data_IF_415650550203
#
_entry.id   IF_415650550203
#
_cell.length_a   1.000
_cell.length_b   1.000
_cell.length_c   1.000
_cell.angle_alpha   90.00
_cell.angle_beta   90.00
_cell.angle_gamma   90.00
#
_symmetry.space_group_name_H-M   'P 1'
#
loop_
_entity.id
_entity.type
_entity.pdbx_description
1 polymer ?
#
# COMPACT_ATOMS: atom_id res chain seq x y z
N UNK A 1 -19.44 -14.34 7.44
CA UNK A 1 -20.96 -15.59 7.51
C UNK A 1 -20.95 -16.27 6.56
N UNK A 2 -20.61 -17.80 7.16
CA UNK A 2 -20.24 -18.80 6.21
C UNK A 2 -21.36 -18.50 5.48
N UNK A 3 -22.77 -18.81 5.22
CA UNK A 3 -23.48 -18.78 4.34
C UNK A 3 -23.39 -17.84 3.02
N UNK A 4 -22.92 -17.02 3.26
CA UNK A 4 -22.61 -15.84 2.35
C UNK A 4 -21.62 -16.30 1.67
N UNK A 5 -20.03 -16.64 2.48
CA UNK A 5 -18.81 -17.29 1.48
C UNK A 5 -19.25 -18.39 0.62
N UNK A 6 -20.30 -19.48 1.23
CA UNK A 6 -20.35 -20.82 0.28
C UNK A 6 -21.48 -19.66 -1.25
N UNK A 7 -22.48 -19.20 -0.75
CA UNK A 7 -23.36 -18.77 -1.46
C UNK A 7 -22.05 -18.07 -2.78
N UNK A 8 -21.08 -16.80 -2.77
CA UNK A 8 -20.18 -16.55 -3.45
C UNK A 8 -19.51 -16.98 -4.07
N UNK A 9 -19.02 -18.42 -3.47
CA UNK A 9 -18.23 -19.37 -4.39
C UNK A 9 -19.34 -20.39 -5.28
N UNK A 10 -20.06 -20.46 -5.02
CA UNK A 10 -21.28 -21.70 -5.67
C UNK A 10 -21.65 -20.66 -6.84
N UNK A 11 -21.76 -19.09 -7.48
CA UNK A 11 -22.03 -18.34 -8.36
C UNK A 11 -21.16 -18.72 -9.63
N UNK A 12 -21.33 -18.42 -10.77
CA UNK A 12 -20.41 -18.50 -11.82
C UNK A 12 -19.67 -16.85 -11.66
N UNK A 13 -18.47 -17.29 -12.53
CA UNK A 13 -17.97 -16.12 -12.75
C UNK A 13 -19.19 -14.95 -13.30
N UNK A 14 -19.18 -15.21 -14.24
CA UNK A 14 -20.16 -13.64 -15.24
C UNK A 14 -20.88 -13.29 -13.94
N UNK A 15 -21.38 -13.83 -13.06
CA UNK A 15 -22.77 -13.23 -12.23
C UNK A 15 -21.37 -12.58 -11.41
N UNK A 16 -20.18 -12.66 -11.30
CA UNK A 16 -18.94 -11.56 -10.09
C UNK A 16 -18.42 -10.79 -10.70
N UNK A 17 -17.68 -10.72 -12.11
CA UNK A 17 -16.90 -10.17 -13.05
C UNK A 17 -17.20 -10.32 -14.20
N UNK A 18 -17.60 -9.11 -15.34
CA UNK A 18 -18.02 -9.00 -16.39
C UNK A 18 -17.15 -7.72 -17.15
N UNK A 19 -16.43 -7.46 -18.17
CA UNK A 19 -16.02 -6.42 -18.96
C UNK A 19 -15.63 -5.67 -17.99
N UNK A 20 -14.19 -6.14 -16.51
CA UNK A 20 -13.47 -5.30 -15.83
C UNK A 20 -14.54 -4.72 -14.66
N UNK A 21 -15.82 -4.73 -14.52
CA UNK A 21 -16.61 -4.63 -13.53
C UNK A 21 -16.51 -5.91 -12.49
N UNK A 22 -16.43 -5.58 -11.29
CA UNK A 22 -16.68 -6.85 -10.23
C UNK A 22 -18.11 -6.05 -9.42
N UNK A 23 -18.51 -7.54 -8.39
CA UNK A 23 -19.40 -7.46 -7.49
C UNK A 23 -20.83 -7.04 -8.43
N UNK A 24 -20.97 -7.71 -9.23
CA UNK A 24 -22.43 -7.68 -10.00
C UNK A 24 -23.66 -8.18 -9.36
N UNK A 25 -23.76 -9.08 -9.06
CA UNK A 25 -25.04 -9.82 -8.03
C UNK A 25 -24.98 -8.41 -6.66
N UNK A 26 -23.99 -8.18 -6.10
CA UNK A 26 -24.13 -7.17 -5.30
C UNK A 26 -24.44 -5.92 -5.68
N UNK A 27 -24.16 -5.35 -6.99
CA UNK A 27 -24.56 -4.14 -7.47
C UNK A 27 -26.13 -4.00 -7.80
N UNK A 28 -26.03 -5.62 -8.33
CA UNK A 28 -27.86 -5.64 -8.73
C UNK A 28 -28.89 -5.81 -7.43
N UNK A 29 -28.69 -6.18 -6.86
CA UNK A 29 -29.47 -5.97 -5.35
C UNK A 29 -28.98 -4.45 -4.51
N UNK A 30 -28.06 -3.65 -4.44
CA UNK A 30 -27.47 -2.62 -4.27
C UNK A 30 -28.79 -1.41 -5.16
N UNK A 31 -28.81 -1.82 -6.17
CA UNK A 31 -29.44 -0.56 -6.90
C UNK A 31 -31.16 -1.05 -7.22
N UNK A 32 -31.46 -1.65 -6.62
CA UNK A 32 -32.91 -1.94 -6.00
C UNK A 32 -33.15 -1.04 -4.70
N UNK A 33 -32.31 -0.24 -4.15
CA UNK A 33 -32.53 0.41 -2.97
C UNK A 33 -31.66 1.81 -2.87
N UNK A 34 -31.02 1.99 -3.79
CA UNK A 34 -30.23 3.17 -4.12
C UNK A 34 -30.01 3.38 -5.67
N UNK A 35 -30.26 4.76 -5.78
CA UNK A 35 -29.97 5.36 -7.37
C UNK A 35 -28.23 4.92 -7.95
N UNK A 36 -27.93 4.46 -9.18
CA UNK A 36 -27.08 4.48 -9.58
C UNK A 36 -25.93 5.15 -9.28
N UNK A 37 -26.37 6.29 -9.96
CA UNK A 37 -25.41 7.41 -9.70
C UNK A 37 -24.82 7.99 -8.87
N UNK A 38 -25.31 7.79 -7.37
CA UNK A 38 -24.92 7.37 -6.25
C UNK A 38 -23.52 6.44 -5.73
N UNK A 39 -23.97 5.61 -6.64
CA UNK A 39 -22.62 4.67 -6.32
C UNK A 39 -21.32 4.34 -7.19
N UNK A 40 -21.82 4.83 -8.70
CA UNK A 40 -21.19 4.51 -9.46
C UNK A 40 -20.02 5.89 -9.73
N UNK A 41 -19.07 5.34 -8.98
CA UNK A 41 -17.75 6.52 -9.10
C UNK A 41 -16.31 5.26 -9.47
N UNK A 42 -15.13 6.18 -9.40
CA UNK A 42 -13.67 5.25 -10.04
C UNK A 42 -13.74 4.57 -8.73
N UNK A 43 -13.27 3.84 -8.31
CA UNK A 43 -12.72 2.82 -7.43
C UNK A 43 -11.53 4.20 -7.01
N UNK A 44 -11.36 4.42 -5.81
CA UNK A 44 -10.55 5.10 -5.20
C UNK A 44 -10.17 4.13 -3.65
N UNK A 45 -9.14 3.41 -3.58
CA UNK A 45 -8.26 3.13 -2.87
C UNK A 45 -7.79 3.42 -1.09
N UNK A 46 -8.21 2.59 -0.36
CA UNK A 46 -7.92 2.66 1.01
C UNK A 46 -6.37 3.13 0.96
N UNK A 47 -5.82 4.19 0.45
CA UNK A 47 -4.13 4.69 0.07
C UNK A 47 -4.19 5.86 1.12
N UNK A 48 -3.15 5.65 1.69
CA UNK A 48 -2.61 6.83 3.00
C UNK A 48 -1.78 7.84 1.62
N UNK A 49 -1.81 9.08 1.90
CA UNK A 49 -0.70 10.01 1.48
C UNK A 49 0.65 9.75 1.79
N UNK A 50 1.43 8.30 1.78
CA UNK A 50 2.64 8.38 2.64
C UNK A 50 3.38 9.12 1.70
N UNK A 51 3.46 9.22 0.65
CA UNK A 51 4.22 10.32 -0.58
C UNK A 51 4.58 11.73 0.25
N UNK A 52 3.18 12.15 0.46
CA UNK A 52 3.40 13.27 1.62
C UNK A 52 3.45 13.75 2.32
N UNK A 53 3.32 12.92 3.32
CA UNK A 53 3.67 12.60 4.49
C UNK A 53 5.50 12.33 4.53
N UNK A 54 6.01 11.49 4.02
CA UNK A 54 7.47 11.75 3.81
C UNK A 54 8.30 12.95 3.37
N UNK A 55 7.60 13.97 3.29
CA UNK A 55 8.22 15.18 2.48
C UNK A 55 7.73 16.22 3.75
N UNK A 56 7.23 15.60 5.04
CA UNK A 56 7.27 16.67 5.92
C UNK A 56 8.32 16.49 6.73
N UNK A 57 9.03 17.60 7.63
CA UNK A 57 10.15 17.47 7.93
C UNK A 57 10.56 16.43 8.86
N UNK A 58 9.69 16.00 9.93
CA UNK A 58 9.74 14.97 11.12
C UNK A 58 10.22 13.84 10.23
N UNK A 59 9.02 13.07 9.24
CA UNK A 59 8.93 11.99 8.76
C UNK A 59 9.92 11.86 7.86
N UNK A 60 10.58 12.82 6.93
CA UNK A 60 11.58 13.07 6.19
C UNK A 60 12.81 12.78 7.06
N UNK A 61 13.29 13.36 7.82
CA UNK A 61 14.42 13.05 8.86
C UNK A 61 14.34 11.62 9.49
N UNK A 62 13.23 11.23 10.10
CA UNK A 62 13.00 9.46 10.06
C UNK A 62 13.18 8.72 9.12
N UNK A 63 12.79 9.19 8.42
CA UNK A 63 12.69 8.15 6.66
C UNK A 63 14.63 8.36 6.62
N UNK A 64 15.32 9.42 6.80
CA UNK A 64 16.77 9.83 6.55
C UNK A 64 17.47 8.76 7.50
N UNK A 65 17.33 8.97 8.74
CA UNK A 65 17.74 7.88 10.01
C UNK A 65 18.16 6.76 9.36
N UNK A 66 16.91 5.83 9.13
CA UNK A 66 16.60 4.37 8.74
C UNK A 66 17.12 3.94 7.45
N UNK A 67 17.58 4.84 6.38
CA UNK A 67 17.71 5.04 5.52
C UNK A 67 19.29 4.99 5.09
N UNK A 68 20.27 5.27 6.14
CA UNK A 68 21.39 5.48 6.53
C UNK A 68 22.16 4.53 5.48
N UNK A 69 23.33 4.92 4.84
CA UNK A 69 23.47 4.33 3.87
C UNK A 69 24.93 2.98 4.91
N UNK A 70 25.37 3.92 5.82
CA UNK A 70 26.49 2.68 6.78
C UNK A 70 25.57 1.91 7.66
N UNK A 71 24.25 2.77 8.11
CA UNK A 71 23.53 1.64 9.09
C UNK A 71 23.24 0.11 8.10
N UNK A 72 22.16 0.82 6.86
CA UNK A 72 21.77 -0.81 5.68
C UNK A 72 23.14 -1.13 5.30
N UNK A 73 24.56 -0.85 5.48
CA UNK A 73 25.70 -1.99 4.86
C UNK A 73 26.01 -2.50 6.19
N UNK A 74 25.81 -2.35 7.59
CA UNK A 74 26.47 -3.33 8.33
C UNK A 74 25.21 -4.12 9.14
N UNK A 75 23.87 -3.65 8.84
CA UNK A 75 22.62 -4.39 8.81
C UNK A 75 22.90 -5.38 7.72
N UNK A 76 23.20 -5.31 6.95
CA UNK A 76 23.24 -6.26 5.55
C UNK A 76 22.37 -7.16 5.18
N UNK A 77 20.87 -6.76 5.42
CA UNK A 77 19.74 -7.17 4.68
C UNK A 77 19.36 -6.66 3.70
N UNK A 78 19.98 -5.38 2.69
CA UNK A 78 19.80 -4.54 1.88
C UNK A 78 20.94 -4.26 1.27
N UNK A 79 21.10 -4.20 -0.05
CA UNK A 79 22.14 -3.01 -1.00
C UNK A 79 22.27 -1.81 -0.83
N UNK A 80 22.83 -1.21 -0.13
CA UNK A 80 22.89 0.26 -0.03
C UNK A 80 22.69 1.01 -0.60
N UNK A 81 23.17 0.63 -1.73
CA UNK A 81 23.31 1.71 -3.04
C UNK A 81 22.34 1.97 -3.69
N UNK A 82 21.40 0.84 -3.83
CA UNK A 82 19.98 0.36 -4.14
C UNK A 82 19.12 1.38 -2.97
N UNK A 83 18.73 1.38 -2.42
CA UNK A 83 18.53 1.97 -0.76
C UNK A 83 18.94 3.40 -1.14
N UNK A 84 19.95 3.56 -1.20
CA UNK A 84 20.59 5.24 -1.26
C UNK A 84 19.88 5.49 -3.15
N UNK A 85 19.76 4.89 -4.16
CA UNK A 85 19.45 5.46 -5.43
C UNK A 85 17.81 5.78 -4.94
N UNK A 86 16.51 4.85 -4.77
CA UNK A 86 15.53 4.74 -4.58
C UNK A 86 15.32 6.27 -3.58
N UNK A 87 15.90 6.40 -2.76
CA UNK A 87 15.42 7.30 -1.59
C UNK A 87 15.82 8.63 -2.59
N UNK A 88 16.83 9.05 -2.91
CA UNK A 88 17.43 10.00 -3.72
C UNK A 88 16.22 10.09 -5.31
N UNK A 89 15.89 8.96 -6.25
CA UNK A 89 15.12 9.46 -6.98
C UNK A 89 13.68 9.59 -6.27
N UNK A 90 13.28 9.40 -5.15
CA UNK A 90 11.78 9.82 -4.63
C UNK A 90 12.32 11.08 -4.41
N UNK A 91 13.28 11.60 -3.41
CA UNK A 91 13.35 13.01 -2.60
C UNK A 91 13.82 14.40 -3.88
N UNK A 92 14.57 13.86 -4.71
CA UNK A 92 15.10 15.08 -5.84
C UNK A 92 13.92 14.81 -7.14
N UNK A 93 13.64 13.55 -7.35
CA UNK A 93 12.84 13.72 -8.71
C UNK A 93 11.33 13.04 -8.76
N UNK A 94 10.89 13.27 -7.53
CA UNK A 94 9.59 12.91 -7.06
C UNK A 94 9.62 11.10 -7.84
N UNK A 95 10.22 10.34 -7.91
CA UNK A 95 9.75 9.32 -8.50
C UNK A 95 9.71 8.15 -7.24
N UNK A 96 8.51 7.81 -7.06
CA UNK A 96 8.01 7.13 -5.95
C UNK A 96 7.94 5.80 -6.21
N UNK A 97 8.34 5.08 -5.50
CA UNK A 97 8.23 3.77 -5.64
C UNK A 97 7.71 2.77 -4.06
N UNK A 98 7.30 1.73 -4.21
CA UNK A 98 6.85 1.12 -3.06
C UNK A 98 7.38 0.69 -2.40
N UNK A 99 8.86 0.20 -2.88
CA UNK A 99 10.08 -0.53 -2.05
C UNK A 99 10.65 0.16 -0.88
N UNK A 100 10.42 1.50 -0.58
CA UNK A 100 11.02 2.66 -0.35
C UNK A 100 10.04 2.68 1.42
N UNK A 101 8.50 2.32 1.50
CA UNK A 101 7.95 2.01 2.33
C UNK A 101 8.08 0.90 2.70
N UNK A 102 8.31 -0.21 1.74
CA UNK A 102 8.67 -1.76 2.51
C UNK A 102 9.87 -1.69 3.41
N UNK A 103 10.57 -1.38 2.96
CA UNK A 103 12.14 -1.15 3.92
C UNK A 103 12.01 -0.50 4.65
N UNK A 104 11.51 0.86 5.00
CA UNK A 104 11.24 2.33 6.02
C UNK A 104 10.37 0.65 6.99
N UNK A 105 9.74 0.11 6.44
CA UNK A 105 9.10 -0.27 7.99
C UNK A 105 9.39 -2.10 8.33
N UNK A 106 10.34 -2.05 7.43
CA UNK A 106 11.47 -3.33 7.81
C UNK A 106 12.40 -2.86 8.85
N UNK A 107 13.08 -1.95 8.82
CA UNK A 107 14.55 -1.05 9.57
C UNK A 107 13.26 -0.17 10.89
N UNK A 108 12.17 -0.01 10.57
CA UNK A 108 11.98 0.25 11.69
C UNK A 108 11.24 -1.00 12.59
N UNK A 109 10.67 -1.57 12.25
CA UNK A 109 10.41 -2.88 12.81
C UNK A 109 11.91 -3.31 13.20
N UNK A 110 12.79 -3.36 12.92
CA UNK A 110 14.16 -3.84 13.24
C UNK A 110 14.94 -3.10 14.44
N UNK A 111 14.92 -1.98 14.18
CA UNK A 111 15.24 -0.95 15.64
C UNK A 111 14.07 -1.21 16.69
N UNK A 112 12.76 -1.16 16.39
CA UNK A 112 12.10 -1.60 17.68
C UNK A 112 12.07 -3.07 18.50
N UNK A 113 12.25 -4.26 17.59
CA UNK A 113 12.09 -5.29 18.06
C UNK A 113 13.65 -6.40 18.42
N UNK A 114 14.59 -5.77 17.59
CA UNK A 114 15.94 -6.59 17.84
C UNK A 114 17.02 -5.42 18.84
N UNK A 115 16.49 -3.79 19.02
CA UNK A 115 17.29 -3.10 19.50
C UNK A 115 16.85 -3.04 21.15
N UNK A 116 15.80 -3.72 21.55
CA UNK A 116 15.17 -3.93 23.12
C UNK A 116 16.36 -4.47 23.93
N UNK A 117 16.97 -3.57 24.74
CA UNK A 117 17.91 -4.28 25.20
C UNK A 117 17.48 -5.69 26.62
#
# INVERSE_FOLDING_TARGET
DKDVVEFAWSLPVWMKWENGRGKLVLRDVLYRHVPRELMERPKKGFSIPIQKWLKEPELYAWAESLLNEDKIRREGYFDPKMVTRLWKDFTQRGIWRKQIWHILRFEDWLEQEYRKP
#
